data_IF_181364169018
#
_entry.id   IF_181364169018
#
_cell.length_a   1.000
_cell.length_b   1.000
_cell.length_c   1.000
_cell.angle_alpha   90.00
_cell.angle_beta   90.00
_cell.angle_gamma   90.00
#
_symmetry.space_group_name_H-M   'P 1'
#
loop_
_entity.id
_entity.type
_entity.pdbx_description
1 polymer ?
#
# COMPACT_ATOMS: atom_id res chain seq x y z
N UNK A 1 -29.56 -8.21 -10.95
CA UNK A 1 -30.97 -8.52 -11.64
C UNK A 1 -31.26 -7.76 -12.72
N UNK A 2 -31.20 -8.64 -13.79
CA UNK A 2 -30.40 -7.89 -15.48
C UNK A 2 -32.63 -7.74 -15.74
N UNK A 3 -32.44 -6.04 -15.93
CA UNK A 3 -33.66 -5.49 -16.48
C UNK A 3 -33.44 -5.50 -17.99
N UNK A 4 -33.97 -6.46 -18.71
CA UNK A 4 -33.40 -6.80 -20.06
C UNK A 4 -34.11 -5.28 -20.57
N UNK A 5 -32.88 -4.78 -21.55
CA UNK A 5 -33.08 -3.30 -22.50
C UNK A 5 -34.21 -4.19 -23.27
N UNK A 6 -35.37 -3.37 -23.16
CA UNK A 6 -36.03 -3.49 -24.27
C UNK A 6 -35.93 -1.91 -25.58
N UNK A 7 -34.99 -2.49 -26.23
CA UNK A 7 -35.13 -1.59 -27.39
C UNK A 7 -36.11 -0.51 -27.63
N UNK A 8 -35.71 1.11 -27.23
CA UNK A 8 -36.35 1.93 -27.53
C UNK A 8 -36.66 2.07 -29.26
N UNK A 9 -35.00 1.67 -29.48
CA UNK A 9 -35.52 1.25 -30.95
C UNK A 9 -36.18 0.73 -32.22
N UNK A 10 -37.13 -0.27 -31.12
CA UNK A 10 -38.05 -1.18 -31.34
C UNK A 10 -39.46 -0.30 -32.10
N UNK A 11 -39.78 0.62 -30.89
CA UNK A 11 -40.94 1.20 -31.35
C UNK A 11 -40.80 2.13 -32.17
N UNK A 12 -39.63 3.22 -32.18
CA UNK A 12 -38.81 4.07 -33.30
C UNK A 12 -39.83 3.73 -35.02
N UNK A 13 -39.10 2.21 -35.01
CA UNK A 13 -39.03 1.67 -36.43
C UNK A 13 -41.16 1.24 -36.35
N UNK A 14 -41.72 1.43 -35.70
CA UNK A 14 -43.11 0.92 -36.38
C UNK A 14 -44.02 2.51 -36.21
N UNK A 15 -43.20 3.64 -36.43
CA UNK A 15 -44.06 4.98 -36.93
C UNK A 15 -44.94 4.83 -38.00
N UNK A 16 -44.90 3.80 -38.58
CA UNK A 16 -46.19 3.89 -39.68
C UNK A 16 -47.03 3.57 -39.73
N UNK A 17 -47.54 2.59 -38.65
CA UNK A 17 -48.93 2.18 -37.89
C UNK A 17 -49.09 2.15 -36.19
N UNK A 18 -50.22 3.39 -35.87
CA UNK A 18 -50.81 3.83 -35.28
C UNK A 18 -51.22 2.39 -33.87
N UNK A 19 -51.62 1.25 -34.53
CA UNK A 19 -52.07 0.37 -33.55
C UNK A 19 -50.57 -0.50 -33.02
N UNK A 20 -49.86 -0.70 -33.65
CA UNK A 20 -48.68 -1.17 -33.39
C UNK A 20 -47.73 -0.39 -32.19
N UNK A 21 -48.06 1.37 -32.26
CA UNK A 21 -47.51 1.97 -31.41
C UNK A 21 -48.27 1.45 -29.77
N UNK A 22 -49.81 1.62 -30.56
CA UNK A 22 -50.50 1.76 -29.22
C UNK A 22 -50.08 0.18 -28.30
N UNK A 23 -49.95 -0.91 -29.07
CA UNK A 23 -49.30 -1.77 -28.33
C UNK A 23 -48.10 -2.11 -27.85
N UNK A 24 -46.98 -1.42 -28.24
CA UNK A 24 -45.64 -1.30 -27.75
C UNK A 24 -45.91 -0.71 -26.25
N UNK A 25 -46.71 0.44 -26.36
CA UNK A 25 -46.18 1.42 -25.31
C UNK A 25 -47.80 1.14 -24.20
N UNK A 26 -48.21 -0.43 -24.31
CA UNK A 26 -49.02 -0.72 -23.52
C UNK A 26 -48.36 -1.96 -22.35
N UNK A 27 -47.50 -2.39 -22.68
CA UNK A 27 -46.70 -3.61 -21.50
C UNK A 27 -45.22 -2.87 -21.01
N UNK A 28 -45.42 -1.29 -21.57
CA UNK A 28 -44.70 -0.38 -20.76
C UNK A 28 -45.43 -0.33 -19.55
N UNK A 29 -45.00 0.09 -18.47
CA UNK A 29 -46.30 1.00 -17.13
C UNK A 29 -46.98 2.12 -17.46
N UNK A 30 -47.47 2.42 -18.24
CA UNK A 30 -47.91 3.67 -18.81
C UNK A 30 -49.80 3.61 -18.45
N UNK A 31 -50.24 2.61 -18.34
CA UNK A 31 -51.47 1.33 -18.15
C UNK A 31 -52.48 2.42 -17.43
N UNK A 32 -51.71 3.67 -16.36
CA UNK A 32 -53.23 4.04 -15.38
C UNK A 32 -53.34 5.84 -16.36
N UNK A 33 -52.58 6.35 -17.19
CA UNK A 33 -52.67 8.16 -16.93
C UNK A 33 -53.44 8.41 -18.42
N UNK A 34 -53.25 7.50 -19.51
CA UNK A 34 -53.37 7.75 -21.07
C UNK A 34 -55.02 6.75 -21.07
N UNK A 35 -56.55 7.11 -20.73
CA UNK A 35 -57.27 6.52 -21.01
C UNK A 35 -58.60 7.59 -21.63
N UNK A 36 -59.26 7.25 -22.63
CA UNK A 36 -60.52 7.63 -22.84
C UNK A 36 -59.99 8.74 -24.57
N UNK A 37 -60.49 8.14 -25.57
CA UNK A 37 -60.36 8.28 -27.41
C UNK A 37 -58.90 8.15 -27.98
N UNK A 38 -59.20 7.70 -28.61
CA UNK A 38 -57.82 7.20 -29.80
C UNK A 38 -56.80 8.50 -29.89
N UNK A 39 -57.40 9.26 -30.05
CA UNK A 39 -56.36 10.46 -30.87
C UNK A 39 -55.66 11.20 -29.51
N UNK A 40 -56.67 11.20 -28.23
CA UNK A 40 -55.54 11.91 -27.34
C UNK A 40 -54.89 10.57 -26.35
N UNK A 41 -55.38 9.54 -26.51
CA UNK A 41 -54.60 8.08 -26.31
C UNK A 41 -52.84 8.72 -26.73
N UNK A 42 -52.89 8.89 -27.85
CA UNK A 42 -51.74 8.77 -28.82
C UNK A 42 -51.08 9.87 -28.65
N UNK A 43 -51.55 11.36 -28.17
CA UNK A 43 -50.85 12.65 -27.60
C UNK A 43 -50.24 12.26 -26.50
N UNK A 44 -51.10 11.90 -25.57
CA UNK A 44 -50.33 11.01 -23.95
C UNK A 44 -49.50 10.21 -24.31
N UNK A 45 -48.92 9.11 -24.92
CA UNK A 45 -47.84 8.26 -24.93
C UNK A 45 -46.76 9.45 -26.01
N UNK A 46 -47.49 10.07 -26.82
CA UNK A 46 -46.15 10.43 -27.69
C UNK A 46 -45.25 11.97 -26.27
N UNK A 47 -46.03 12.25 -25.75
CA UNK A 47 -45.66 13.13 -24.78
C UNK A 47 -44.99 12.28 -23.26
N UNK A 48 -45.35 11.56 -23.23
CA UNK A 48 -44.69 10.35 -21.91
C UNK A 48 -43.11 10.11 -23.05
N UNK A 49 -43.32 9.37 -24.24
CA UNK A 49 -42.08 9.00 -24.34
C UNK A 49 -41.03 9.88 -24.48
N UNK A 50 -41.65 11.46 -25.32
CA UNK A 50 -40.92 12.22 -25.17
C UNK A 50 -40.20 12.72 -24.21
N UNK A 51 -40.69 12.72 -22.92
CA UNK A 51 -40.32 13.13 -21.48
C UNK A 51 -39.00 11.89 -21.06
N UNK A 52 -39.46 10.70 -21.18
CA UNK A 52 -38.35 9.73 -21.22
C UNK A 52 -37.22 9.57 -21.92
N UNK A 53 -37.15 10.34 -23.38
CA UNK A 53 -36.15 10.51 -24.24
C UNK A 53 -35.29 11.31 -23.30
N UNK A 54 -36.13 12.64 -23.08
CA UNK A 54 -34.61 13.93 -22.27
C UNK A 54 -34.15 13.30 -21.38
N UNK A 55 -35.60 12.49 -20.46
CA UNK A 55 -35.18 11.82 -18.62
C UNK A 55 -33.35 11.22 -19.37
N UNK A 56 -33.49 10.13 -20.53
CA UNK A 56 -32.42 9.50 -20.55
C UNK A 56 -31.31 10.23 -21.14
N UNK A 57 -31.21 11.30 -22.00
CA UNK A 57 -30.64 12.15 -22.37
C UNK A 57 -29.80 12.87 -20.65
N UNK A 58 -30.41 13.10 -20.29
CA UNK A 58 -30.28 13.65 -18.82
C UNK A 58 -29.34 12.56 -18.32
N UNK A 59 -30.14 11.71 -18.02
CA UNK A 59 -28.77 10.99 -17.16
C UNK A 59 -27.78 10.59 -18.22
N UNK A 60 -27.62 10.28 -19.04
CA UNK A 60 -26.60 9.81 -19.84
C UNK A 60 -25.09 11.28 -20.06
N UNK A 61 -26.01 12.11 -20.22
CA UNK A 61 -24.69 13.61 -20.02
C UNK A 61 -24.22 13.38 -18.67
N UNK A 62 -25.19 13.21 -17.56
CA UNK A 62 -24.84 13.49 -16.09
C UNK A 62 -23.29 12.48 -15.76
N UNK A 63 -23.63 11.10 -16.55
CA UNK A 63 -23.12 10.04 -16.40
C UNK A 63 -21.19 10.11 -16.99
N UNK A 64 -21.88 11.09 -18.17
CA UNK A 64 -20.31 11.28 -19.03
C UNK A 64 -19.50 12.45 -18.44
N UNK A 65 -20.43 13.45 -17.83
CA UNK A 65 -19.72 14.80 -16.55
C UNK A 65 -19.13 14.26 -15.30
N UNK A 66 -19.69 12.65 -15.19
CA UNK A 66 -19.11 12.40 -14.01
C UNK A 66 -17.63 11.54 -13.91
N UNK A 67 -17.83 10.82 -15.37
CA UNK A 67 -16.94 9.97 -15.67
C UNK A 67 -15.38 10.85 -16.28
N UNK A 68 -15.77 11.94 -16.71
CA UNK A 68 -14.75 12.95 -17.01
C UNK A 68 -14.29 13.57 -15.94
N UNK A 69 -14.98 14.11 -14.76
CA UNK A 69 -14.53 14.39 -13.58
C UNK A 69 -13.60 13.59 -12.65
N UNK A 70 -14.04 12.48 -12.43
CA UNK A 70 -13.16 11.50 -12.01
C UNK A 70 -12.00 10.93 -12.60
N UNK A 71 -12.04 11.36 -13.84
CA UNK A 71 -10.61 11.09 -15.18
C UNK A 71 -9.55 11.98 -14.43
N UNK A 72 -10.22 13.29 -14.59
CA UNK A 72 -9.38 14.56 -14.58
C UNK A 72 -9.00 14.66 -12.86
N UNK A 73 -9.87 14.01 -12.15
CA UNK A 73 -9.03 14.05 -10.36
C UNK A 73 -8.30 12.79 -10.61
N UNK A 74 -8.38 11.71 -10.86
CA UNK A 74 -7.28 10.40 -11.30
C UNK A 74 -6.03 11.11 -11.76
N UNK A 75 -5.99 11.83 -12.73
CA UNK A 75 -4.89 12.30 -13.51
C UNK A 75 -4.28 13.37 -12.68
N UNK A 76 -4.87 14.10 -11.95
CA UNK A 76 -4.38 15.38 -11.40
C UNK A 76 -3.94 14.57 -10.00
N UNK A 77 -4.38 13.34 -9.81
CA UNK A 77 -3.63 12.74 -8.33
C UNK A 77 -2.33 11.90 -8.76
N UNK A 78 -2.72 11.54 -10.07
CA UNK A 78 -1.63 10.90 -10.27
C UNK A 78 -0.04 11.59 -10.93
N UNK A 79 -0.21 12.80 -11.39
CA UNK A 79 0.64 13.52 -11.23
C UNK A 79 1.30 14.38 -10.11
N UNK A 80 0.37 14.66 -9.22
CA UNK A 80 0.76 14.72 -7.46
C UNK A 80 1.68 13.70 -7.02
N UNK A 81 1.40 12.68 -6.85
CA UNK A 81 2.31 11.73 -6.59
C UNK A 81 4.04 11.72 -7.68
N UNK A 82 3.47 12.24 -8.99
CA UNK A 82 4.98 11.97 -10.03
C UNK A 82 5.71 12.82 -10.17
N UNK A 83 4.93 13.95 -9.10
CA UNK A 83 5.94 14.78 -9.16
C UNK A 83 6.72 14.82 -7.54
N UNK A 84 6.27 13.84 -6.80
CA UNK A 84 6.70 13.55 -5.28
C UNK A 84 7.54 12.58 -5.36
N UNK A 85 7.71 11.63 -6.87
CA UNK A 85 8.50 10.44 -6.87
C UNK A 85 9.94 10.60 -7.74
N UNK A 86 10.73 10.17 -6.96
CA UNK A 86 12.34 9.92 -8.50
C UNK A 86 11.43 9.66 -9.75
N UNK A 87 12.62 10.03 -10.77
CA UNK A 87 11.67 8.88 -12.14
C UNK A 87 12.14 7.55 -11.90
N UNK A 88 13.34 7.12 -11.05
CA UNK A 88 13.29 5.84 -10.90
C UNK A 88 12.64 5.07 -10.32
N UNK A 89 11.74 5.45 -9.21
CA UNK A 89 11.46 5.22 -7.87
C UNK A 89 10.61 3.52 -8.00
N UNK A 90 10.13 3.85 -8.80
CA UNK A 90 8.38 2.98 -9.56
C UNK A 90 9.12 2.41 -10.99
N UNK A 91 10.87 1.86 -10.98
CA UNK A 91 11.44 1.64 -11.89
C UNK A 91 10.69 0.00 -12.09
N UNK A 92 10.31 -0.62 -13.27
CA UNK A 92 9.67 -1.81 -13.49
C UNK A 92 11.05 -3.10 -13.27
N UNK A 93 10.51 -3.83 -12.47
CA UNK A 93 11.34 -5.51 -12.41
C UNK A 93 11.56 -5.97 -13.81
N UNK A 94 12.80 -5.88 -14.02
CA UNK A 94 13.29 -7.20 -14.93
C UNK A 94 13.95 -8.30 -15.08
N UNK A 95 13.37 -9.17 -15.53
CA UNK A 95 13.58 -10.76 -15.33
C UNK A 95 15.28 -10.82 -15.16
N UNK A 96 16.10 -10.10 -16.06
CA UNK A 96 17.22 -9.86 -16.18
C UNK A 96 18.45 -9.37 -15.01
N UNK A 97 17.39 -8.31 -15.06
CA UNK A 97 18.37 -7.66 -13.76
C UNK A 97 18.01 -8.08 -12.16
N UNK A 98 16.84 -8.74 -11.85
CA UNK A 98 16.15 -9.59 -10.86
C UNK A 98 15.79 -10.82 -10.73
N UNK A 99 16.70 -11.69 -11.11
CA UNK A 99 17.03 -13.02 -11.47
C UNK A 99 16.45 -13.85 -10.19
N UNK A 100 16.60 -13.47 -9.36
CA UNK A 100 16.68 -14.16 -7.55
C UNK A 100 14.71 -13.68 -6.97
N UNK A 101 14.51 -12.26 -7.97
CA UNK A 101 12.96 -12.27 -7.44
C UNK A 101 11.89 -12.50 -8.33
N UNK A 102 12.30 -13.39 -9.66
CA UNK A 102 11.36 -13.63 -10.45
C UNK A 102 11.62 -15.30 -10.47
N UNK A 103 12.30 -15.77 -9.84
CA UNK A 103 12.27 -17.15 -9.40
C UNK A 103 11.66 -17.87 -8.74
N UNK A 104 11.92 -16.79 -7.25
CA UNK A 104 10.62 -17.26 -6.44
C UNK A 104 9.64 -16.11 -6.14
N UNK A 105 9.58 -15.20 -7.21
CA UNK A 105 8.49 -14.47 -6.55
C UNK A 105 7.69 -14.06 -8.15
N UNK A 106 7.79 -14.72 -9.16
CA UNK A 106 7.51 -14.18 -11.04
C UNK A 106 6.28 -14.56 -10.80
N UNK A 107 5.45 -15.38 -9.97
CA UNK A 107 4.05 -16.16 -10.09
C UNK A 107 3.19 -14.47 -9.82
N UNK A 108 3.86 -13.81 -9.10
CA UNK A 108 2.84 -12.28 -8.15
C UNK A 108 3.58 -11.27 -8.94
N UNK A 109 4.55 -11.48 -10.02
CA UNK A 109 5.37 -10.22 -10.18
C UNK A 109 4.16 -8.77 -10.66
N UNK A 110 3.79 -8.73 -11.53
CA UNK A 110 2.48 -7.80 -11.52
C UNK A 110 1.94 -7.32 -10.28
N UNK A 111 1.39 -8.00 -9.43
CA UNK A 111 1.12 -7.73 -7.89
C UNK A 111 1.69 -7.08 -7.05
N UNK A 112 3.37 -7.65 -7.13
CA UNK A 112 4.19 -6.61 -6.21
C UNK A 112 4.47 -5.56 -6.86
N UNK A 113 4.72 -5.16 -8.18
CA UNK A 113 4.40 -3.61 -9.15
C UNK A 113 3.28 -2.73 -8.82
N UNK A 114 1.93 -2.74 -8.55
CA UNK A 114 0.81 -2.63 -7.85
C UNK A 114 1.48 -2.17 -6.50
N UNK A 115 2.02 -3.29 -5.70
CA UNK A 115 2.14 -2.85 -4.15
C UNK A 115 3.07 -2.07 -4.37
N UNK A 116 4.24 -2.22 -4.74
CA UNK A 116 5.19 -0.89 -4.96
C UNK A 116 4.52 0.64 -5.07
N UNK A 117 3.63 0.65 -5.86
CA UNK A 117 3.22 1.95 -6.31
C UNK A 117 2.20 2.14 -5.21
N UNK A 118 1.19 1.29 -4.47
CA UNK A 118 0.50 1.70 -3.04
C UNK A 118 1.78 2.03 -1.80
N UNK A 119 3.01 1.20 -1.97
CA UNK A 119 3.76 1.28 -0.94
C UNK A 119 4.40 3.34 -0.72
N UNK A 120 4.28 3.62 -2.13
CA UNK A 120 5.36 5.04 -2.39
C UNK A 120 3.92 5.91 -2.50
N UNK A 121 2.57 5.50 -2.37
CA UNK A 121 1.41 6.52 -2.68
C UNK A 121 1.35 6.16 -0.66
N UNK A 122 0.79 5.48 -0.66
CA UNK A 122 0.85 5.45 1.13
C UNK A 122 1.70 6.23 1.98
N UNK A 123 3.06 6.41 1.72
CA UNK A 123 4.22 7.06 2.62
C UNK A 123 3.93 8.35 1.84
N UNK A 124 3.77 9.01 0.64
CA UNK A 124 3.32 9.85 0.58
C UNK A 124 1.84 10.93 1.41
N UNK A 125 0.78 9.63 1.40
CA UNK A 125 -0.30 10.24 2.01
C UNK A 125 -0.17 10.59 3.37
N UNK A 126 1.05 9.63 3.96
CA UNK A 126 1.21 9.57 5.45
C UNK A 126 1.66 11.28 5.68
N UNK A 127 2.44 11.71 4.88
CA UNK A 127 2.41 12.97 5.52
C UNK A 127 4.03 13.18 6.44
N UNK A 128 4.52 11.32 5.95
CA UNK A 128 5.62 11.64 7.19
C UNK A 128 6.51 11.35 6.00
N UNK A 129 6.60 10.96 4.44
CA UNK A 129 7.57 11.35 3.51
C UNK A 129 7.47 12.56 2.41
N UNK A 130 7.93 12.94 2.45
CA UNK A 130 8.33 14.35 1.85
C UNK A 130 8.55 14.20 -0.02
N UNK A 131 9.34 13.26 -0.34
CA UNK A 131 9.46 13.11 -1.56
C UNK A 131 10.34 11.35 -1.69
N UNK A 132 9.56 10.47 -2.43
CA UNK A 132 10.08 9.02 -2.41
C UNK A 132 11.06 9.00 -3.12
N UNK A 133 12.05 8.81 -2.84
CA UNK A 133 13.77 8.17 -3.52
C UNK A 133 13.65 6.97 -4.32
N UNK A 134 13.22 6.04 -3.34
CA UNK A 134 13.35 4.66 -3.62
C UNK A 134 12.06 3.65 -2.94
N UNK A 135 11.78 2.78 -3.81
CA UNK A 135 10.54 1.52 -2.94
C UNK A 135 11.13 0.03 -3.51
N UNK A 136 11.15 -0.71 -2.78
CA UNK A 136 11.43 -1.76 -3.20
C UNK A 136 10.37 -3.02 -2.56
N UNK A 137 10.85 -3.99 -3.06
CA UNK A 137 10.10 -5.52 -1.97
C UNK A 137 11.60 -6.03 -1.58
N UNK A 138 11.27 -6.44 0.08
CA UNK A 138 12.48 -7.41 0.76
C UNK A 138 12.30 -8.09 0.33
N UNK A 139 13.05 -8.87 -0.37
CA UNK A 139 13.07 -10.15 -0.92
C UNK A 139 13.29 -11.25 0.00
N UNK A 140 14.40 -10.93 1.20
CA UNK A 140 14.75 -11.82 2.15
C UNK A 140 13.97 -11.92 3.25
N UNK A 141 12.84 -11.16 3.43
CA UNK A 141 12.08 -10.96 4.66
C UNK A 141 10.37 -11.52 3.71
N UNK A 142 10.44 -11.06 2.29
CA UNK A 142 9.12 -11.69 2.12
C UNK A 142 8.35 -12.86 1.75
N UNK A 143 7.92 -14.08 1.77
CA UNK A 143 7.41 -14.62 1.49
C UNK A 143 6.04 -14.98 0.45
N UNK A 144 5.95 -15.94 -0.68
CA UNK A 144 4.89 -15.93 -1.38
C UNK A 144 2.96 -15.61 -1.03
N UNK A 145 3.43 -15.68 0.19
CA UNK A 145 2.07 -15.92 1.02
C UNK A 145 1.99 -14.04 1.96
N UNK A 146 3.17 -13.48 2.01
CA UNK A 146 3.21 -12.23 2.61
C UNK A 146 4.48 -11.15 2.43
N UNK A 147 4.27 -10.62 1.25
CA UNK A 147 5.18 -9.64 0.80
C UNK A 147 5.53 -8.83 1.29
N UNK A 148 6.74 -8.14 1.98
CA UNK A 148 6.96 -6.95 2.58
C UNK A 148 7.80 -5.50 1.96
N UNK A 149 7.72 -4.68 1.37
CA UNK A 149 7.98 -3.77 1.18
C UNK A 149 8.84 -2.55 1.79
N UNK A 150 9.74 -1.50 1.25
CA UNK A 150 10.44 -0.47 1.94
C UNK A 150 10.44 1.00 1.22
N UNK A 151 9.94 2.25 1.63
CA UNK A 151 9.96 3.14 0.93
C UNK A 151 10.98 3.81 1.30
N UNK A 152 11.74 4.41 0.98
CA UNK A 152 12.97 5.56 1.27
C UNK A 152 12.63 7.12 0.82
N UNK A 153 12.67 7.92 1.48
CA UNK A 153 12.20 9.32 1.37
C UNK A 153 13.29 10.42 1.54
N UNK A 154 13.44 11.09 1.10
CA UNK A 154 14.59 12.40 0.97
C UNK A 154 14.88 12.87 2.20
N UNK A 155 13.59 12.91 3.15
CA UNK A 155 13.85 13.66 4.35
C UNK A 155 14.30 12.31 5.36
N UNK A 156 15.47 11.46 4.95
CA UNK A 156 15.78 10.01 5.50
C UNK A 156 15.03 8.90 6.25
N UNK A 157 13.30 9.31 6.26
CA UNK A 157 12.68 8.68 6.76
C UNK A 157 12.80 7.08 5.36
N UNK A 158 12.78 5.93 6.28
CA UNK A 158 12.05 4.94 5.73
C UNK A 158 11.08 4.36 6.36
N UNK A 159 9.93 3.70 5.41
CA UNK A 159 8.84 3.21 5.99
C UNK A 159 9.13 1.93 5.66
N UNK A 160 8.60 0.59 6.17
CA UNK A 160 8.24 -0.55 6.25
C UNK A 160 6.71 -0.94 6.35
N UNK A 161 6.29 -1.45 4.81
CA UNK A 161 4.81 -2.50 4.94
C UNK A 161 4.85 -3.59 4.38
N UNK A 162 3.99 -4.28 5.17
CA UNK A 162 3.62 -5.35 4.45
C UNK A 162 2.23 -5.18 3.71
N UNK A 163 2.15 -6.87 2.94
CA UNK A 163 0.55 -6.45 2.21
C UNK A 163 -0.13 -6.73 2.67
N UNK A 164 -0.67 -7.17 4.72
CA UNK A 164 -1.97 -6.67 4.99
C UNK A 164 -1.66 -5.40 5.40
N UNK A 165 -0.87 -4.58 5.72
CA UNK A 165 -1.07 -2.96 5.59
C UNK A 165 -1.51 -2.11 4.10
N UNK A 166 -1.03 -3.04 3.37
CA UNK A 166 -0.95 -2.39 1.95
C UNK A 166 -2.12 -2.57 1.58
N UNK A 167 -3.07 -3.85 1.71
CA UNK A 167 -4.54 -4.17 1.28
C UNK A 167 -5.40 -3.39 2.34
N UNK A 168 -5.09 -3.10 3.51
CA UNK A 168 -6.12 -2.40 4.22
C UNK A 168 -5.80 -0.95 4.41
N UNK A 169 -5.12 -0.47 3.97
CA UNK A 169 -4.57 0.82 4.31
C UNK A 169 -4.24 1.27 5.43
N UNK A 170 -3.44 0.14 6.01
CA UNK A 170 -3.12 0.40 7.43
C UNK A 170 -2.25 1.82 8.17
N UNK A 171 -2.14 1.75 9.37
CA UNK A 171 -1.41 3.23 10.00
C UNK A 171 0.17 2.70 9.21
N UNK A 172 0.53 3.93 8.63
CA UNK A 172 1.99 4.36 8.49
C UNK A 172 2.77 4.43 9.59
N UNK A 173 4.21 3.82 9.57
CA UNK A 173 5.21 4.01 10.87
C UNK A 173 6.42 4.45 10.16
N UNK A 174 7.04 5.79 10.25
CA UNK A 174 8.39 5.22 9.85
C UNK A 174 9.44 4.85 10.89
N UNK A 175 10.47 3.83 10.38
CA UNK A 175 11.24 3.35 10.98
C UNK A 175 11.61 4.17 12.15
N UNK A 176 12.52 5.39 11.81
CA UNK A 176 12.30 6.17 13.23
C UNK A 176 11.02 6.34 14.35
N UNK A 177 10.29 6.13 14.07
CA UNK A 177 9.36 6.08 14.85
C UNK A 177 8.76 5.05 15.64
N UNK A 178 9.40 3.88 15.53
CA UNK A 178 9.80 2.25 15.82
C UNK A 178 10.71 2.31 16.41
N UNK A 179 11.95 2.92 15.84
CA UNK A 179 13.42 3.02 16.64
C UNK A 179 13.54 2.30 18.03
N UNK A 180 14.26 1.98 18.62
CA UNK A 180 14.70 2.02 20.00
C UNK A 180 15.61 3.46 19.91
N UNK A 181 15.62 3.35 21.61
CA UNK A 181 16.50 4.39 22.30
C UNK A 181 17.86 4.19 22.42
N UNK A 182 18.69 4.75 22.29
CA UNK A 182 20.04 4.64 22.47
C UNK A 182 20.35 4.16 23.73
N UNK A 183 19.78 5.08 24.94
CA UNK A 183 19.69 3.91 26.39
C UNK A 183 19.11 2.78 26.32
N UNK A 184 18.11 2.57 25.70
CA UNK A 184 16.98 1.10 26.05
C UNK A 184 17.82 0.29 25.30
N UNK A 185 18.44 0.08 23.74
CA UNK A 185 19.75 -0.66 23.56
C UNK A 185 20.86 -0.54 24.01
N UNK A 186 20.99 0.18 24.73
CA UNK A 186 22.42 -0.20 25.50
C UNK A 186 22.19 -0.79 26.59
N UNK A 187 21.53 -0.66 27.36
CA UNK A 187 20.83 -1.08 28.43
C UNK A 187 20.68 -2.70 28.03
N UNK A 188 19.45 -2.88 27.57
CA UNK A 188 19.30 -4.16 26.85
C UNK A 188 20.53 -5.22 26.14
N UNK A 189 21.14 -4.32 25.87
CA UNK A 189 22.41 -4.89 25.17
C UNK A 189 23.22 -5.63 26.30
N UNK A 190 23.73 -4.96 27.30
CA UNK A 190 24.49 -5.15 28.61
C UNK A 190 23.60 -6.56 29.51
N UNK A 191 22.83 -6.30 29.20
CA UNK A 191 21.81 -7.39 30.10
C UNK A 191 21.91 -8.77 29.44
N UNK A 192 21.87 -8.43 28.45
CA UNK A 192 21.90 -9.80 27.34
C UNK A 192 23.50 -10.34 27.55
N UNK A 193 24.64 -9.51 27.67
CA UNK A 193 25.91 -9.99 27.49
C UNK A 193 25.89 -10.50 29.06
N UNK A 194 25.30 -10.12 30.06
CA UNK A 194 25.42 -10.91 31.58
C UNK A 194 24.85 -12.07 31.28
N UNK A 195 23.64 -12.15 30.96
CA UNK A 195 22.58 -13.40 30.79
C UNK A 195 23.20 -14.40 29.96
N UNK A 196 24.19 -14.20 29.40
CA UNK A 196 24.72 -15.10 27.97
C UNK A 196 26.04 -15.40 29.47
N UNK A 197 26.69 -14.50 29.91
CA UNK A 197 27.62 -15.50 30.58
C UNK A 197 27.93 -16.60 31.80
N UNK A 198 29.18 -17.53 31.63
CA UNK A 198 29.05 -18.44 32.63
C UNK A 198 28.98 -17.83 34.04
N UNK A 199 29.41 -16.69 34.40
CA UNK A 199 29.71 -16.08 35.78
C UNK A 199 28.90 -14.67 35.67
N UNK A 200 27.65 -14.38 35.43
CA UNK A 200 27.29 -12.95 34.94
C UNK A 200 27.36 -11.65 36.05
N UNK A 201 28.37 -11.89 37.76
CA UNK A 201 28.40 -11.34 37.90
C UNK A 201 29.70 -10.90 38.23
N UNK A 202 30.87 -11.37 37.47
CA UNK A 202 32.16 -10.63 37.40
C UNK A 202 32.64 -10.14 36.03
N UNK A 203 30.98 -10.02 35.29
CA UNK A 203 31.44 -9.52 33.68
C UNK A 203 31.60 -8.00 33.92
N UNK A 204 32.98 -7.72 33.01
CA UNK A 204 33.60 -6.44 33.41
C UNK A 204 33.27 -5.45 32.08
N UNK A 205 32.71 -4.56 32.00
CA UNK A 205 32.36 -4.10 30.76
C UNK A 205 33.25 -2.63 30.76
N UNK A 206 33.92 -2.20 29.50
CA UNK A 206 34.83 -1.57 29.27
C UNK A 206 33.76 -0.46 28.98
N UNK A 207 33.39 0.64 29.78
CA UNK A 207 32.14 1.35 29.32
C UNK A 207 32.71 2.76 28.94
N UNK A 208 33.71 3.24 29.08
CA UNK A 208 34.16 4.41 29.11
C UNK A 208 35.38 4.35 27.50
N UNK A 209 36.08 3.21 27.37
CA UNK A 209 36.77 2.89 25.91
C UNK A 209 36.52 1.79 25.30
N UNK A 210 35.46 0.87 25.54
CA UNK A 210 35.22 -0.37 24.79
C UNK A 210 33.50 -0.48 24.33
N UNK A 211 32.82 0.94 24.60
CA UNK A 211 31.33 0.85 24.63
C UNK A 211 31.11 1.72 23.44
N UNK A 212 30.43 1.78 22.52
CA UNK A 212 29.82 2.66 21.38
C UNK A 212 28.16 2.27 21.18
N UNK A 213 27.45 3.77 20.91
CA UNK A 213 26.24 3.24 20.67
C UNK A 213 26.31 3.78 19.25
N UNK A 214 25.67 3.37 17.95
CA UNK A 214 25.00 4.31 17.34
C UNK A 214 24.19 3.89 16.52
N UNK A 215 23.30 5.16 15.91
CA UNK A 215 22.30 4.98 15.19
C UNK A 215 22.54 5.45 13.89
N UNK A 216 21.69 4.46 12.95
CA UNK A 216 22.01 4.66 10.94
C UNK A 216 20.91 5.69 10.84
N UNK A 217 21.64 6.57 10.11
CA UNK A 217 20.12 7.83 10.00
C UNK A 217 19.23 6.72 9.13
N UNK A 218 19.00 6.15 8.27
CA UNK A 218 18.08 5.73 6.99
C UNK A 218 17.44 4.57 7.95
N UNK A 219 17.49 3.40 8.23
CA UNK A 219 17.08 2.53 8.57
C UNK A 219 17.12 2.26 10.05
N UNK A 220 17.45 3.50 10.83
CA UNK A 220 17.37 3.82 11.84
C UNK A 220 17.39 2.48 12.79
N UNK A 221 18.42 1.50 12.66
CA UNK A 221 18.86 0.55 13.40
C UNK A 221 19.74 1.11 14.49
N UNK A 222 19.46 0.90 15.56
CA UNK A 222 20.28 0.82 17.13
C UNK A 222 22.09 -0.23 17.17
N UNK A 223 23.14 0.34 16.85
CA UNK A 223 23.91 -0.92 16.66
C UNK A 223 24.90 -0.44 18.16
N UNK A 224 25.42 -1.47 19.46
CA UNK A 224 25.78 -1.43 20.34
C UNK A 224 26.81 -2.13 20.44
N UNK A 225 28.17 -1.92 20.37
CA UNK A 225 29.58 -2.41 20.43
C UNK A 225 29.81 -2.37 21.98
N UNK A 226 30.35 -3.43 22.66
CA UNK A 226 30.62 -3.29 24.20
C UNK A 226 32.06 -4.45 23.95
N UNK A 227 33.06 -3.69 24.50
CA UNK A 227 34.43 -4.90 24.89
C UNK A 227 33.68 -4.94 26.68
N UNK A 228 34.42 -6.07 27.01
CA UNK A 228 33.84 -6.62 28.22
C UNK A 228 35.05 -7.88 28.62
N UNK A 229 35.30 -8.58 29.95
CA UNK A 229 36.32 -9.12 29.94
C UNK A 229 34.97 -10.08 30.94
N UNK A 230 35.28 -11.28 30.71
CA UNK A 230 34.18 -12.52 31.12
C UNK A 230 35.37 -13.65 31.89
N UNK A 231 34.59 -14.67 32.81
CA UNK A 231 34.91 -15.66 33.58
C UNK A 231 34.29 -16.69 31.91
N UNK A 232 35.49 -17.58 31.48
CA UNK A 232 34.52 -18.77 30.74
C UNK A 232 34.37 -19.95 31.92
N UNK A 233 33.71 -21.63 31.40
CA UNK A 233 33.62 -22.42 32.74
C UNK A 233 34.91 -22.95 33.28
N UNK A 234 36.24 -22.48 32.74
CA UNK A 234 37.23 -23.05 33.73
C UNK A 234 37.69 -22.04 34.62
N UNK A 235 37.04 -20.70 34.77
CA UNK A 235 37.38 -19.66 35.58
C UNK A 235 38.11 -18.82 35.23
N UNK A 236 38.70 -18.92 33.54
CA UNK A 236 40.04 -18.14 33.39
C UNK A 236 38.93 -16.42 32.93
N UNK A 237 39.69 -15.45 32.99
CA UNK A 237 39.07 -14.73 32.51
C UNK A 237 39.63 -14.11 31.32
N UNK A 238 38.75 -13.76 29.98
CA UNK A 238 39.41 -14.00 28.70
C UNK A 238 38.50 -12.38 28.15
N UNK A 239 38.76 -11.73 27.10
CA UNK A 239 38.51 -10.48 26.67
C UNK A 239 37.33 -11.37 25.96
N UNK A 240 36.47 -10.41 25.54
CA UNK A 240 35.37 -10.48 24.81
C UNK A 240 34.55 -9.08 23.81
N UNK A 241 34.44 -9.06 22.41
CA UNK A 241 33.50 -8.53 21.77
C UNK A 241 31.98 -8.50 21.87
N UNK A 242 31.30 -7.87 22.21
CA UNK A 242 29.68 -7.92 22.06
C UNK A 242 29.39 -6.83 20.46
N UNK A 243 28.59 -7.24 19.93
CA UNK A 243 27.41 -6.23 18.86
C UNK A 243 26.07 -6.75 19.33
N UNK A 244 25.47 -5.70 19.42
CA UNK A 244 23.81 -5.71 19.36
C UNK A 244 23.53 -5.15 18.34
N UNK A 245 22.40 -5.68 17.60
CA UNK A 245 21.61 -4.91 16.75
C UNK A 245 20.70 -4.91 16.78
N UNK A 246 19.65 -3.69 17.10
CA UNK A 246 18.35 -3.26 17.41
C UNK A 246 17.04 -3.01 16.39
N UNK A 247 16.78 -3.84 15.32
CA UNK A 247 16.18 -3.29 14.54
C UNK A 247 14.98 -2.83 15.16
N UNK A 248 13.95 -1.62 14.09
CA UNK A 248 13.03 -0.94 14.48
C UNK A 248 12.00 -2.13 14.93
N UNK A 249 11.10 -1.89 15.75
CA UNK A 249 10.16 -2.92 16.04
C UNK A 249 9.73 -4.03 16.45
N UNK A 250 11.08 -4.24 16.60
CA UNK A 250 12.34 -5.78 16.76
C UNK A 250 12.76 -6.08 18.09
N UNK A 251 13.00 -7.17 18.44
CA UNK A 251 13.65 -7.63 19.13
C UNK A 251 15.01 -7.12 19.23
N UNK A 252 16.32 -7.08 19.81
CA UNK A 252 17.59 -6.93 19.70
C UNK A 252 18.29 -8.98 19.20
N UNK A 253 19.21 -8.46 18.55
CA UNK A 253 20.05 -9.86 18.09
C UNK A 253 21.42 -9.11 18.95
N UNK A 254 21.52 -10.25 19.50
CA UNK A 254 23.33 -10.22 19.99
C UNK A 254 24.71 -11.25 19.29
N UNK A 255 25.12 -11.38 19.23
CA UNK A 255 26.41 -11.50 18.43
C UNK A 255 27.49 -11.39 20.02
N UNK A 256 28.35 -12.32 20.08
CA UNK A 256 29.56 -12.24 20.73
C UNK A 256 30.95 -12.85 20.04
N UNK A 257 31.52 -12.17 20.13
CA UNK A 257 33.05 -12.81 19.70
C UNK A 257 34.45 -13.09 20.62
N UNK A 258 35.01 -13.71 20.87
CA UNK A 258 36.00 -13.59 21.71
C UNK A 258 37.29 -13.07 21.02
N UNK A 259 37.86 -12.29 21.75
CA UNK A 259 39.27 -11.31 21.09
C UNK A 259 40.41 -11.76 21.12
#
# INVERSE_FOLDING_TARGET
MLLTSIDNTVCEALASDAKKVVSCFRDLKFNTACRNDPKTELECYRQAASKILVEQEAQENAQQQADTAAKELAEKKAYSYRSRMSPGALSPYRKEAYPKLFAEFGSRINEIENFKKKAAEMALDSGKCDFVEYVDMSIENSTLEHLKFWVDCSNKQRIRLDENQLKSSGKVLTEAEKSWSEADALSTCQNAIKNNASFPSVVDMHSLTGTSVRKADITNYVIVNIDFDAKNGLGMELPYKAECVFAPGEQGALNILQR
#
